data_IF_198133179705
#
_entry.id   IF_198133179705
#
_cell.length_a   1.000
_cell.length_b   1.000
_cell.length_c   1.000
_cell.angle_alpha   90.00
_cell.angle_beta   90.00
_cell.angle_gamma   90.00
#
_symmetry.space_group_name_H-M   'P 1'
#
loop_
_entity.id
_entity.type
_entity.pdbx_description
1 polymer ?
#
# COMPACT_ATOMS: atom_id res chain seq x y z
N UNK A 1 -32.95 -43.04 -52.58
CA UNK A 1 -32.77 -42.90 -51.32
C UNK A 1 -31.70 -41.48 -51.30
N UNK A 2 -31.28 -40.64 -51.90
CA UNK A 2 -30.54 -39.95 -52.16
C UNK A 2 -31.69 -38.39 -51.81
N UNK A 3 -32.60 -38.38 -52.76
CA UNK A 3 -33.97 -37.45 -52.65
C UNK A 3 -34.65 -37.53 -50.60
N UNK A 4 -34.48 -38.41 -50.46
CA UNK A 4 -35.33 -38.10 -49.32
C UNK A 4 -34.33 -37.75 -48.20
N UNK A 5 -32.64 -37.97 -48.16
CA UNK A 5 -31.98 -37.51 -47.54
C UNK A 5 -31.91 -35.89 -47.86
N UNK A 6 -31.89 -35.16 -48.75
CA UNK A 6 -31.99 -34.17 -49.00
C UNK A 6 -33.05 -33.47 -48.41
N UNK A 7 -34.53 -33.97 -48.70
CA UNK A 7 -35.65 -33.45 -48.02
C UNK A 7 -35.44 -33.16 -46.43
N UNK A 8 -34.65 -34.62 -46.06
CA UNK A 8 -34.90 -33.97 -44.22
C UNK A 8 -33.88 -33.55 -43.91
N UNK A 9 -32.53 -32.81 -45.02
CA UNK A 9 -31.45 -31.65 -44.53
C UNK A 9 -32.17 -30.31 -44.82
N UNK A 10 -33.20 -30.75 -45.47
CA UNK A 10 -33.71 -29.06 -46.13
C UNK A 10 -34.21 -28.98 -44.98
N UNK A 11 -35.11 -29.59 -44.36
CA UNK A 11 -36.11 -29.37 -43.10
C UNK A 11 -35.75 -29.19 -42.70
N UNK A 12 -34.49 -29.75 -41.86
CA UNK A 12 -33.50 -29.84 -40.52
C UNK A 12 -33.15 -28.39 -40.25
N UNK A 13 -32.47 -27.90 -42.06
CA UNK A 13 -31.86 -26.23 -41.65
C UNK A 13 -33.23 -25.55 -41.77
N UNK A 14 -34.72 -25.80 -42.13
CA UNK A 14 -35.21 -24.55 -42.26
C UNK A 14 -35.40 -24.67 -40.74
N UNK A 15 -35.91 -26.09 -40.48
CA UNK A 15 -36.68 -25.70 -38.73
C UNK A 15 -35.53 -25.02 -37.99
N UNK A 16 -33.71 -25.27 -38.04
CA UNK A 16 -33.22 -24.21 -37.23
C UNK A 16 -33.13 -22.73 -37.59
N UNK A 17 -33.16 -22.68 -39.18
CA UNK A 17 -33.36 -21.14 -39.58
C UNK A 17 -34.83 -20.71 -38.68
N UNK A 18 -35.86 -21.02 -38.62
CA UNK A 18 -37.23 -21.19 -38.29
C UNK A 18 -37.07 -20.71 -36.44
N UNK A 19 -36.48 -21.99 -35.80
CA UNK A 19 -36.10 -21.78 -34.29
C UNK A 19 -34.74 -20.48 -33.84
N UNK A 20 -34.00 -20.57 -35.12
CA UNK A 20 -33.19 -19.02 -35.20
C UNK A 20 -33.99 -17.63 -34.98
N UNK A 21 -34.60 -17.76 -36.20
CA UNK A 21 -35.36 -16.43 -36.51
C UNK A 21 -36.41 -16.72 -35.39
N UNK A 22 -37.38 -17.30 -34.81
CA UNK A 22 -38.39 -16.89 -33.67
C UNK A 22 -37.26 -16.88 -32.49
N UNK A 23 -36.41 -17.35 -32.31
CA UNK A 23 -35.76 -17.08 -31.16
C UNK A 23 -35.06 -15.89 -30.79
N UNK A 24 -34.42 -15.28 -31.89
CA UNK A 24 -34.40 -13.75 -32.49
C UNK A 24 -35.71 -12.93 -32.06
N UNK A 25 -36.52 -13.28 -32.54
CA UNK A 25 -37.97 -12.15 -32.44
C UNK A 25 -38.21 -12.61 -31.18
N UNK A 26 -38.66 -13.58 -30.50
CA UNK A 26 -38.89 -13.42 -28.89
C UNK A 26 -38.18 -12.43 -28.59
N UNK A 27 -36.56 -12.74 -28.01
CA UNK A 27 -35.38 -11.91 -27.82
C UNK A 27 -35.67 -10.59 -27.90
N UNK A 28 -35.87 -10.39 -28.59
CA UNK A 28 -36.12 -8.82 -29.41
C UNK A 28 -37.41 -8.20 -28.75
N UNK A 29 -38.53 -9.30 -28.57
CA UNK A 29 -39.83 -8.72 -28.39
C UNK A 29 -40.00 -8.02 -26.72
N UNK A 30 -41.05 -7.18 -27.08
CA UNK A 30 -41.51 -6.20 -25.77
C UNK A 30 -41.55 -7.28 -24.62
N UNK A 31 -42.22 -8.92 -24.80
CA UNK A 31 -41.97 -9.81 -23.62
C UNK A 31 -40.74 -9.97 -22.96
N UNK A 32 -39.73 -10.05 -23.97
CA UNK A 32 -38.58 -10.60 -23.15
C UNK A 32 -38.45 -8.91 -22.88
N UNK A 33 -38.40 -8.00 -22.86
CA UNK A 33 -37.87 -7.05 -22.42
C UNK A 33 -39.02 -6.75 -20.57
N UNK A 34 -40.16 -6.88 -20.55
CA UNK A 34 -40.94 -7.06 -19.66
C UNK A 34 -40.35 -8.48 -18.82
N UNK A 35 -40.21 -9.36 -18.80
CA UNK A 35 -39.31 -10.57 -18.35
C UNK A 35 -38.20 -10.00 -17.69
N UNK A 36 -37.04 -9.55 -18.35
CA UNK A 36 -36.06 -8.57 -18.13
C UNK A 36 -35.97 -7.32 -17.08
N UNK A 37 -37.14 -6.38 -17.19
CA UNK A 37 -37.36 -5.93 -16.08
C UNK A 37 -38.46 -6.25 -14.87
N UNK A 38 -38.74 -7.67 -14.78
CA UNK A 38 -39.88 -8.17 -13.96
C UNK A 38 -38.80 -8.31 -12.51
N UNK A 39 -39.76 -8.76 -11.57
CA UNK A 39 -39.37 -8.72 -10.36
C UNK A 39 -38.75 -10.53 -9.71
N UNK A 40 -38.90 -11.49 -11.00
CA UNK A 40 -38.49 -12.70 -10.93
C UNK A 40 -37.03 -12.84 -11.39
N UNK A 41 -36.92 -11.87 -12.92
CA UNK A 41 -35.79 -12.09 -13.03
C UNK A 41 -34.26 -11.50 -12.39
N UNK A 42 -35.38 -9.90 -11.62
CA UNK A 42 -34.30 -9.33 -10.36
C UNK A 42 -33.69 -10.41 -9.07
N UNK A 43 -34.58 -10.80 -8.50
CA UNK A 43 -34.72 -11.96 -7.54
C UNK A 43 -33.62 -12.86 -8.16
N UNK A 44 -33.87 -13.58 -9.39
CA UNK A 44 -32.92 -14.49 -9.81
C UNK A 44 -31.47 -14.24 -9.97
N UNK A 45 -31.02 -12.63 -10.55
CA UNK A 45 -29.82 -12.01 -10.83
C UNK A 45 -29.11 -11.16 -9.22
N UNK A 46 -30.01 -11.16 -8.20
CA UNK A 46 -29.90 -11.21 -7.12
C UNK A 46 -29.10 -12.08 -6.48
N UNK A 47 -29.95 -13.43 -6.22
CA UNK A 47 -29.17 -14.66 -6.14
C UNK A 47 -27.66 -15.12 -6.40
N UNK A 48 -27.94 -14.91 -7.86
CA UNK A 48 -26.61 -15.52 -8.57
C UNK A 48 -25.52 -14.46 -8.38
N UNK A 49 -25.96 -13.24 -8.20
CA UNK A 49 -24.83 -12.06 -7.96
C UNK A 49 -24.40 -12.55 -6.29
N UNK A 50 -25.14 -12.28 -5.48
CA UNK A 50 -24.81 -12.77 -4.17
C UNK A 50 -24.22 -14.19 -4.07
N UNK A 51 -24.14 -14.94 -4.49
CA UNK A 51 -23.81 -16.33 -4.77
C UNK A 51 -22.37 -16.40 -5.20
N UNK A 52 -22.31 -15.49 -6.19
CA UNK A 52 -20.48 -15.41 -7.21
C UNK A 52 -19.93 -14.81 -6.48
N UNK A 53 -20.04 -13.52 -5.35
CA UNK A 53 -19.09 -12.73 -4.66
C UNK A 53 -19.49 -13.16 -3.10
N UNK A 54 -19.95 -14.23 -2.78
CA UNK A 54 -20.34 -15.15 -1.77
C UNK A 54 -20.66 -14.12 -0.76
N UNK A 55 -21.80 -13.77 -0.54
CA UNK A 55 -22.88 -13.26 0.20
C UNK A 55 -24.03 -13.68 0.10
N UNK A 56 -24.48 -13.71 1.35
CA UNK A 56 -25.86 -14.32 2.13
C UNK A 56 -27.28 -13.82 1.12
N UNK A 57 -26.70 -12.38 0.53
CA UNK A 57 -28.28 -11.72 -0.15
C UNK A 57 -27.29 -10.87 -0.63
N UNK A 58 -27.91 -10.02 -2.08
CA UNK A 58 -27.72 -8.75 -2.43
C UNK A 58 -29.43 -8.29 -2.93
N UNK A 59 -28.92 -7.15 -3.26
CA UNK A 59 -30.21 -6.63 -4.05
C UNK A 59 -29.94 -5.20 -4.96
N UNK A 60 -31.07 -5.39 -5.86
CA UNK A 60 -30.90 -4.43 -7.41
C UNK A 60 -31.60 -3.78 -7.13
N UNK A 61 -31.33 -2.43 -7.65
CA UNK A 61 -32.77 -1.77 -7.87
C UNK A 61 -33.01 -2.27 -9.05
N UNK A 62 -34.39 -1.66 -9.65
CA UNK A 62 -35.32 -2.13 -10.74
C UNK A 62 -34.51 -1.80 -12.15
N UNK A 63 -34.41 -3.43 -12.58
CA UNK A 63 -33.48 -3.49 -13.80
C UNK A 63 -34.08 -2.96 -15.10
N UNK A 64 -33.52 -2.22 -15.91
CA UNK A 64 -34.71 -1.68 -17.00
C UNK A 64 -33.77 -1.65 -18.33
N UNK A 65 -34.31 -2.37 -19.50
CA UNK A 65 -33.41 -2.37 -20.31
C UNK A 65 -33.62 -1.62 -21.77
N UNK A 66 -32.35 -0.63 -21.55
CA UNK A 66 -32.18 -0.01 -22.27
C UNK A 66 -31.76 0.34 -23.73
N UNK A 67 -31.33 -1.29 -24.16
CA UNK A 67 -31.33 -1.09 -25.36
C UNK A 67 -31.34 -2.92 -26.21
N UNK A 68 -31.39 -2.87 -27.03
CA UNK A 68 -31.68 -4.96 -27.11
C UNK A 68 -30.42 -6.03 -26.52
N UNK A 69 -29.20 -4.89 -26.18
CA UNK A 69 -28.21 -6.22 -25.67
C UNK A 69 -27.97 -5.40 -23.81
N UNK A 70 -28.57 -4.28 -24.12
CA UNK A 70 -27.79 -3.57 -22.69
C UNK A 70 -29.02 -3.54 -21.65
N UNK A 71 -28.27 -3.65 -20.33
CA UNK A 71 -29.62 -3.30 -19.01
C UNK A 71 -28.90 -2.91 -18.33
N UNK A 72 -29.73 -2.00 -17.36
CA UNK A 72 -29.09 -0.75 -16.56
C UNK A 72 -29.67 -1.28 -15.22
N UNK A 73 -29.08 -0.91 -14.03
CA UNK A 73 -29.46 -0.98 -12.68
C UNK A 73 -28.78 0.30 -11.91
N UNK A 74 -29.88 0.98 -11.20
CA UNK A 74 -29.40 2.20 -10.30
C UNK A 74 -28.13 1.87 -9.15
N UNK A 75 -28.68 0.49 -8.67
CA UNK A 75 -27.68 0.35 -7.85
C UNK A 75 -27.64 -1.14 -7.43
N UNK A 76 -26.62 -1.82 -6.81
CA UNK A 76 -26.47 -3.12 -6.34
C UNK A 76 -25.87 -2.91 -4.87
N UNK A 77 -26.38 -3.87 -3.94
CA UNK A 77 -26.00 -3.72 -2.95
C UNK A 77 -25.70 -5.44 -1.91
N UNK A 78 -24.66 -5.26 -0.94
CA UNK A 78 -24.44 -6.45 -0.56
C UNK A 78 -23.47 -6.38 0.51
N UNK A 79 -24.12 -6.93 1.94
CA UNK A 79 -23.68 -6.85 2.95
C UNK A 79 -23.39 -8.22 3.84
N UNK A 80 -22.44 -8.21 5.09
CA UNK A 80 -21.84 -9.74 5.85
C UNK A 80 -21.69 -10.24 4.26
N UNK A 81 -20.58 -10.45 3.56
CA UNK A 81 -20.06 -11.27 2.74
C UNK A 81 -19.45 -12.28 3.37
N UNK A 82 -19.10 -13.49 3.27
CA UNK A 82 -18.88 -14.73 4.39
C UNK A 82 -17.04 -14.74 3.68
N UNK A 83 -16.59 -14.39 2.99
CA UNK A 83 -15.26 -14.70 2.40
C UNK A 83 -14.21 -13.13 2.33
N UNK A 84 -13.86 -12.49 1.63
CA UNK A 84 -12.43 -11.62 1.35
C UNK A 84 -13.16 -10.18 1.20
N UNK A 85 -14.95 -10.29 0.43
CA UNK A 85 -15.63 -9.52 0.43
C UNK A 85 -16.23 -8.94 1.80
N UNK A 86 -16.57 -8.24 2.26
CA UNK A 86 -17.43 -7.67 3.89
C UNK A 86 -18.76 -7.09 3.19
N UNK A 87 -18.33 -6.09 1.98
CA UNK A 87 -19.74 -5.35 1.77
C UNK A 87 -19.38 -4.83 0.48
N UNK A 88 -20.27 -4.59 -0.44
CA UNK A 88 -20.52 -3.99 -1.66
C UNK A 88 -21.16 -2.94 -2.22
N UNK A 89 -21.17 -2.27 -2.60
CA UNK A 89 -22.09 -1.25 -2.59
C UNK A 89 -21.44 -0.24 -3.86
N UNK A 90 -22.52 -0.87 -5.71
CA UNK A 90 -22.11 -0.35 -7.01
C UNK A 90 -23.61 0.29 -7.47
N UNK A 91 -23.06 1.67 -8.03
CA UNK A 91 -23.72 2.90 -8.71
C UNK A 91 -23.74 2.65 -9.90
N UNK A 92 -25.09 3.17 -10.54
CA UNK A 92 -25.57 3.06 -12.23
C UNK A 92 -24.32 1.91 -12.62
N UNK A 93 -24.66 0.81 -12.55
CA UNK A 93 -24.27 -0.83 -13.62
C UNK A 93 -25.34 -0.56 -14.39
N UNK A 94 -24.27 -0.67 -15.96
CA UNK A 94 -24.48 -1.03 -17.20
C UNK A 94 -23.55 -2.04 -17.53
N UNK A 95 -24.80 -3.10 -18.09
CA UNK A 95 -24.27 -4.48 -18.96
C UNK A 95 -24.85 -4.75 -19.97
N UNK A 96 -23.69 -4.95 -20.50
CA UNK A 96 -23.57 -5.61 -21.92
C UNK A 96 -23.70 -6.70 -22.69
N UNK A 97 -24.94 -7.65 -22.81
CA UNK A 97 -25.00 -9.00 -23.19
C UNK A 97 -24.45 -9.47 -24.23
N UNK A 98 -23.53 -10.99 -24.32
CA UNK A 98 -23.54 -11.54 -25.59
C UNK A 98 -24.31 -12.50 -25.81
N UNK A 99 -25.43 -12.16 -26.74
CA UNK A 99 -26.62 -13.56 -26.91
C UNK A 99 -25.89 -14.76 -27.38
N UNK A 100 -24.54 -14.99 -28.24
CA UNK A 100 -24.12 -15.86 -29.07
C UNK A 100 -24.07 -17.21 -27.28
N UNK A 101 -23.90 -15.96 -26.56
CA UNK A 101 -23.64 -17.32 -24.77
C UNK A 101 -24.78 -17.99 -24.68
N UNK A 102 -26.05 -17.82 -25.16
CA UNK A 102 -27.05 -18.48 -25.08
C UNK A 102 -27.32 -19.63 -25.52
N UNK A 103 -26.63 -19.60 -27.28
CA UNK A 103 -26.62 -20.84 -27.64
C UNK A 103 -25.44 -22.09 -27.34
N UNK A 104 -24.91 -21.62 -26.53
CA UNK A 104 -23.57 -22.46 -25.84
C UNK A 104 -23.86 -22.52 -23.99
N UNK A 105 -25.03 -22.22 -23.43
CA UNK A 105 -25.62 -21.92 -22.60
C UNK A 105 -24.71 -21.47 -21.17
N UNK A 106 -24.21 -20.10 -22.17
CA UNK A 106 -23.09 -19.50 -21.00
C UNK A 106 -24.07 -18.40 -20.82
N UNK A 107 -23.96 -17.56 -19.73
CA UNK A 107 -24.39 -16.08 -19.61
C UNK A 107 -22.98 -15.09 -20.04
N UNK A 108 -22.89 -14.71 -20.73
CA UNK A 108 -21.85 -13.84 -21.74
C UNK A 108 -22.13 -12.29 -21.55
N UNK A 109 -21.29 -11.48 -20.78
CA UNK A 109 -21.14 -10.50 -20.74
C UNK A 109 -19.86 -9.51 -21.04
N UNK A 110 -20.20 -8.75 -22.54
CA UNK A 110 -19.23 -8.45 -23.18
C UNK A 110 -18.35 -7.28 -22.35
N UNK A 111 -18.93 -6.35 -21.55
CA UNK A 111 -18.67 -5.20 -20.85
C UNK A 111 -19.64 -4.92 -19.58
N UNK A 112 -18.89 -4.80 -18.40
CA UNK A 112 -20.18 -4.28 -17.27
C UNK A 112 -19.41 -3.05 -17.22
N UNK A 113 -20.01 -1.78 -17.17
CA UNK A 113 -19.72 -0.20 -16.34
C UNK A 113 -20.40 -0.43 -15.33
N UNK A 114 -19.80 0.49 -14.70
CA UNK A 114 -20.21 0.70 -12.95
C UNK A 114 -19.86 2.41 -12.84
N UNK A 115 -20.39 3.55 -12.62
CA UNK A 115 -20.02 4.56 -12.44
C UNK A 115 -19.26 4.69 -11.41
N UNK A 116 -19.53 4.02 -10.13
CA UNK A 116 -19.14 4.79 -8.52
C UNK A 116 -19.41 3.41 -7.92
N UNK A 117 -18.46 3.31 -7.28
CA UNK A 117 -19.15 1.96 -6.25
C UNK A 117 -17.87 1.74 -5.11
N UNK A 118 -18.67 1.28 -3.41
CA UNK A 118 -17.71 1.55 -2.42
C UNK A 118 -17.32 -0.46 -2.42
N UNK A 119 -16.35 -1.33 -1.99
CA UNK A 119 -15.50 -2.44 -1.67
C UNK A 119 -15.25 -2.20 -0.71
N UNK A 120 -15.71 -3.29 0.47
CA UNK A 120 -14.93 -3.44 1.64
C UNK A 120 -14.36 -4.73 1.60
N UNK A 121 -13.24 -5.06 1.81
CA UNK A 121 -12.25 -6.01 1.65
C UNK A 121 -12.11 -6.47 3.61
N UNK A 122 -11.82 -8.00 3.79
CA UNK A 122 -11.85 -8.49 5.32
C UNK A 122 -10.73 -9.65 4.89
N UNK A 123 -9.95 -9.35 6.07
CA UNK A 123 -9.07 -10.82 6.42
C UNK A 123 -10.01 -11.83 6.58
N UNK A 124 -9.81 -13.13 5.90
CA UNK A 124 -10.70 -14.11 6.14
C UNK A 124 -10.05 -15.81 6.46
N UNK A 125 -10.00 -16.57 7.07
CA UNK A 125 -9.62 -17.72 7.11
C UNK A 125 -10.13 -18.57 6.03
N UNK A 126 -9.08 -19.30 5.20
CA UNK A 126 -10.05 -19.89 3.82
C UNK A 126 -9.79 -21.45 4.14
N UNK A 127 -11.12 -21.51 4.50
CA UNK A 127 -11.78 -22.79 4.82
C UNK A 127 -12.00 -23.51 2.98
N UNK A 128 -11.31 -24.71 2.69
CA UNK A 128 -11.73 -25.13 1.47
C UNK A 128 -12.90 -25.51 1.09
N UNK A 129 -13.92 -25.11 1.04
CA UNK A 129 -15.61 -25.54 0.97
C UNK A 129 -15.41 -27.12 -0.18
N UNK A 130 -16.05 -27.68 0.28
CA UNK A 130 -16.40 -28.84 -0.45
C UNK A 130 -17.16 -28.83 -1.20
N UNK A 131 -16.97 -29.23 -2.98
CA UNK A 131 -17.99 -28.83 -4.43
C UNK A 131 -19.28 -29.33 -3.96
N UNK A 132 -20.36 -28.67 -3.83
CA UNK A 132 -21.49 -29.28 -3.67
C UNK A 132 -21.72 -29.77 -4.82
N UNK A 133 -21.75 -31.20 -5.04
CA UNK A 133 -22.50 -32.08 -6.33
C UNK A 133 -23.80 -30.86 -6.78
N UNK A 134 -23.45 -30.77 -8.22
CA UNK A 134 -24.62 -30.30 -8.90
C UNK A 134 -25.46 -31.66 -9.12
N UNK A 135 -27.34 -30.67 -9.05
CA UNK A 135 -28.13 -31.75 -8.82
C UNK A 135 -28.26 -32.11 -10.81
N UNK A 136 -28.79 -33.49 -11.14
CA UNK A 136 -28.86 -34.23 -12.10
C UNK A 136 -29.51 -33.24 -13.33
N UNK A 137 -30.34 -32.21 -12.82
CA UNK A 137 -31.38 -31.15 -13.95
C UNK A 137 -30.31 -30.16 -14.02
N UNK A 138 -29.25 -29.64 -13.49
CA UNK A 138 -28.38 -28.45 -13.80
C UNK A 138 -28.10 -28.73 -15.24
N UNK A 139 -27.84 -29.64 -15.67
CA UNK A 139 -27.54 -29.96 -17.25
C UNK A 139 -28.38 -29.11 -18.26
N UNK A 140 -29.90 -28.38 -17.74
CA UNK A 140 -30.32 -27.40 -18.21
C UNK A 140 -29.92 -26.08 -17.92
N UNK A 141 -29.64 -26.03 -17.04
CA UNK A 141 -29.25 -24.35 -16.33
C UNK A 141 -28.37 -23.69 -17.18
N UNK A 142 -27.93 -22.56 -17.43
CA UNK A 142 -26.64 -22.16 -18.36
C UNK A 142 -25.33 -22.42 -17.27
N UNK A 143 -24.32 -22.81 -17.32
CA UNK A 143 -23.44 -23.14 -16.57
C UNK A 143 -22.46 -22.43 -16.17
N UNK A 144 -21.77 -21.74 -16.29
CA UNK A 144 -20.98 -20.45 -16.13
C UNK A 144 -21.35 -19.04 -16.97
N UNK A 145 -20.85 -18.28 -15.87
CA UNK A 145 -21.18 -16.70 -16.19
C UNK A 145 -19.62 -16.16 -16.79
N UNK A 146 -19.40 -15.50 -17.96
CA UNK A 146 -18.50 -15.20 -18.80
C UNK A 146 -18.46 -14.14 -18.64
N UNK A 147 -17.59 -12.82 -17.72
CA UNK A 147 -17.41 -11.44 -18.04
C UNK A 147 -15.98 -11.30 -19.01
N UNK A 148 -16.25 -11.15 -20.38
CA UNK A 148 -14.53 -10.03 -20.65
C UNK A 148 -14.18 -8.65 -20.00
N UNK A 149 -15.15 -8.16 -19.61
CA UNK A 149 -14.60 -6.56 -18.46
C UNK A 149 -15.55 -6.53 -17.91
N UNK A 150 -14.97 -5.74 -16.44
CA UNK A 150 -15.21 -5.03 -15.66
C UNK A 150 -14.78 -3.62 -15.95
N UNK A 151 -15.44 -2.37 -15.66
CA UNK A 151 -14.70 -1.11 -15.82
C UNK A 151 -15.64 -0.59 -14.55
N UNK A 152 -14.70 0.49 -13.50
CA UNK A 152 -15.46 1.44 -13.15
C UNK A 152 -14.45 2.65 -12.77
N UNK A 153 -15.66 3.46 -13.28
CA UNK A 153 -14.64 5.29 -13.04
C UNK A 153 -14.38 5.52 -11.80
N UNK A 154 -15.13 5.48 -10.87
CA UNK A 154 -15.31 5.68 -9.26
C UNK A 154 -15.04 4.45 -8.17
N UNK A 155 -13.94 3.64 -8.28
CA UNK A 155 -14.21 2.65 -6.89
C UNK A 155 -13.27 3.20 -5.43
N UNK A 156 -14.19 3.06 -4.97
CA UNK A 156 -13.42 3.10 -3.31
C UNK A 156 -12.86 1.44 -3.16
N UNK A 157 -12.00 1.28 -2.65
CA UNK A 157 -11.46 -0.26 -2.29
C UNK A 157 -10.95 -0.10 -0.83
N UNK A 158 -12.02 -0.57 0.02
CA UNK A 158 -11.42 -0.39 1.40
C UNK A 158 -10.82 -1.41 2.43
N UNK A 159 -10.18 -1.51 3.31
CA UNK A 159 -9.96 -2.65 4.32
C UNK A 159 -9.51 -1.80 5.55
N UNK A 160 -9.46 -3.15 6.73
CA UNK A 160 -8.97 -2.56 8.08
C UNK A 160 -7.70 -2.86 8.28
N UNK A 161 -6.67 -1.57 8.29
CA UNK A 161 -5.53 -1.81 9.12
C UNK A 161 -5.21 -1.06 10.35
N UNK A 162 -4.34 -2.01 11.11
CA UNK A 162 -3.86 -1.48 12.61
C UNK A 162 -5.35 -0.93 13.13
N UNK A 163 -6.70 -1.29 12.76
CA UNK A 163 -7.81 -0.87 13.85
C UNK A 163 -8.23 0.30 12.87
N UNK A 164 -7.40 0.88 11.62
CA UNK A 164 -8.20 2.21 10.97
C UNK A 164 -8.60 1.62 9.47
N UNK A 165 -9.60 3.01 9.34
CA UNK A 165 -9.74 2.56 7.93
C UNK A 165 -8.85 2.85 6.73
N UNK A 166 -8.13 1.87 5.99
CA UNK A 166 -7.30 2.04 4.87
C UNK A 166 -8.16 2.10 3.76
N UNK A 167 -7.53 2.18 2.18
CA UNK A 167 -8.53 2.45 0.95
C UNK A 167 -7.48 2.98 -0.03
N UNK A 168 -8.20 2.40 -1.28
CA UNK A 168 -7.73 3.48 -2.91
C UNK A 168 -9.20 4.10 -2.55
N UNK A 169 -9.05 5.28 -2.82
CA UNK A 169 -10.27 5.80 -2.76
C UNK A 169 -10.51 6.89 -4.32
N UNK A 170 -11.52 6.95 -4.98
CA UNK A 170 -11.78 7.35 -6.25
C UNK A 170 -11.13 6.78 -7.73
N UNK A 171 -10.51 5.65 -7.35
CA UNK A 171 -9.83 4.62 -8.30
C UNK A 171 -10.45 4.33 -9.89
N UNK A 172 -10.11 4.59 -10.60
CA UNK A 172 -10.44 3.88 -11.79
C UNK A 172 -10.08 2.36 -11.95
N UNK A 173 -11.20 1.37 -11.89
CA UNK A 173 -10.71 -0.10 -12.06
C UNK A 173 -11.20 -0.72 -13.00
N UNK A 174 -10.12 -1.46 -13.36
CA UNK A 174 -10.34 -2.72 -14.63
C UNK A 174 -10.51 -3.53 -14.15
N UNK A 175 -11.29 -4.31 -14.95
CA UNK A 175 -10.79 -5.95 -14.41
C UNK A 175 -11.30 -6.97 -15.87
N UNK A 176 -10.13 -7.58 -15.85
CA UNK A 176 -9.89 -8.44 -17.16
C UNK A 176 -9.90 -9.96 -17.12
N UNK A 177 -10.67 -11.00 -17.40
CA UNK A 177 -10.51 -12.57 -16.95
C UNK A 177 -8.89 -12.25 -18.06
N UNK A 178 -8.46 -13.64 -16.64
CA UNK A 178 -6.80 -13.67 -17.08
C UNK A 178 -6.84 -15.59 -16.99
N UNK A 179 -7.13 -16.72 -17.94
CA UNK A 179 -7.53 -17.90 -18.04
C UNK A 179 -8.77 -18.20 -17.04
N UNK A 180 -8.50 -18.34 -16.01
CA UNK A 180 -9.50 -18.71 -14.46
C UNK A 180 -9.69 -18.07 -13.95
N UNK A 181 -8.55 -17.39 -13.98
CA UNK A 181 -8.57 -16.22 -12.58
C UNK A 181 -8.76 -14.56 -13.32
N UNK A 182 -8.34 -13.66 -12.29
CA UNK A 182 -8.62 -12.18 -12.64
C UNK A 182 -7.41 -10.99 -13.01
N UNK A 183 -6.91 -10.41 -14.07
CA UNK A 183 -6.29 -9.31 -13.65
C UNK A 183 -6.98 -7.87 -13.02
N UNK A 184 -6.45 -7.48 -12.45
CA UNK A 184 -6.94 -6.04 -12.06
C UNK A 184 -5.75 -4.52 -11.89
N UNK A 185 -6.31 -4.08 -12.63
CA UNK A 185 -5.64 -2.09 -13.15
C UNK A 185 -6.38 -1.63 -12.46
N UNK A 186 -5.67 -0.98 -11.35
CA UNK A 186 -6.46 0.42 -10.65
C UNK A 186 -5.58 1.75 -11.50
N UNK A 187 -6.11 2.66 -11.44
CA UNK A 187 -5.49 4.09 -12.27
C UNK A 187 -6.21 4.87 -11.77
N UNK A 188 -5.36 6.10 -10.97
CA UNK A 188 -5.58 7.20 -10.90
C UNK A 188 -6.49 7.16 -8.80
N UNK A 189 -6.50 8.20 -8.68
CA UNK A 189 -7.15 7.72 -7.18
C UNK A 189 -5.99 8.04 -6.02
N UNK A 190 -6.31 7.99 -4.87
CA UNK A 190 -5.75 8.19 -4.06
C UNK A 190 -5.63 7.10 -2.19
N UNK A 191 -4.09 6.71 -2.23
CA UNK A 191 -4.38 5.76 -0.78
C UNK A 191 -4.12 6.61 0.25
N UNK A 192 -5.13 5.68 1.27
CA UNK A 192 -4.98 6.36 2.59
C UNK A 192 -4.93 5.22 3.15
N UNK A 193 -3.84 5.38 4.09
CA UNK A 193 -3.75 4.02 4.81
C UNK A 193 -2.87 4.73 6.61
N UNK A 194 -3.14 4.23 7.94
CA UNK A 194 -2.18 4.65 8.94
C UNK A 194 -0.53 4.39 8.63
N UNK A 195 0.10 5.31 9.04
CA UNK A 195 1.47 5.46 8.96
C UNK A 195 1.99 5.90 7.63
N UNK A 196 1.52 5.99 6.39
CA UNK A 196 1.99 6.77 5.49
C UNK A 196 1.38 7.73 5.18
N UNK A 197 1.79 8.83 5.07
CA UNK A 197 1.06 9.87 3.96
C UNK A 197 0.10 9.41 3.42
N UNK A 198 -0.77 10.38 2.68
CA UNK A 198 -1.78 10.10 1.61
C UNK A 198 -0.86 9.87 0.17
N UNK A 199 -0.89 9.04 -0.48
CA UNK A 199 -0.21 9.09 -2.02
C UNK A 199 -1.20 9.07 -2.75
N UNK A 200 -0.94 9.52 -4.21
CA UNK A 200 -1.71 9.66 -5.00
C UNK A 200 -0.96 8.02 -5.94
N UNK A 201 -2.25 7.55 -6.38
CA UNK A 201 -2.20 6.47 -7.13
C UNK A 201 -2.25 6.84 -9.09
N UNK A 202 -0.66 6.79 -9.70
CA UNK A 202 -0.78 6.72 -10.75
C UNK A 202 -1.52 4.95 -11.56
N UNK A 203 -0.76 4.13 -10.75
CA UNK A 203 -1.03 3.07 -11.50
C UNK A 203 -0.77 1.69 -10.72
N UNK A 204 -1.49 0.88 -10.78
CA UNK A 204 -1.51 -0.55 -10.22
C UNK A 204 -2.06 -1.48 -10.91
N UNK A 205 -1.58 -2.86 -11.12
CA UNK A 205 -1.71 -3.53 -11.51
C UNK A 205 -1.64 -5.07 -10.84
N UNK A 206 -2.63 -5.78 -10.42
CA UNK A 206 -2.58 -6.84 -10.01
C UNK A 206 -3.09 -8.25 -10.23
N UNK A 207 -2.73 -9.45 -10.40
CA UNK A 207 -3.07 -10.34 -10.54
C UNK A 207 -3.27 -11.14 -9.47
N UNK A 208 -4.85 -11.71 -9.41
CA UNK A 208 -5.13 -12.75 -8.17
C UNK A 208 -5.76 -14.04 -8.74
N UNK A 209 -4.94 -14.79 -8.10
CA UNK A 209 -5.13 -15.93 -8.67
C UNK A 209 -5.48 -17.55 -7.20
N UNK A 210 -5.75 -18.55 -7.64
CA UNK A 210 -6.49 -18.67 -6.40
C UNK A 210 -5.38 -19.20 -4.90
N UNK A 211 -3.91 -19.22 -5.12
CA UNK A 211 -3.12 -19.75 -4.51
C UNK A 211 -2.04 -18.30 -4.85
N UNK A 212 -2.37 -17.27 -5.36
CA UNK A 212 -1.28 -16.44 -5.37
C UNK A 212 -1.52 -14.91 -5.89
N UNK A 213 -1.69 -14.02 -5.23
CA UNK A 213 -1.82 -12.31 -5.24
C UNK A 213 -0.08 -12.04 -6.75
N UNK A 214 -0.13 -11.63 -7.05
CA UNK A 214 1.41 -11.05 -7.60
C UNK A 214 0.48 -9.58 -8.11
N UNK A 215 1.87 -8.74 -7.70
CA UNK A 215 1.67 -7.45 -7.57
C UNK A 215 2.62 -7.03 -8.88
N UNK A 216 2.25 -6.87 -9.84
CA UNK A 216 3.43 -7.03 -11.14
C UNK A 216 3.91 -5.33 -11.14
N UNK A 217 3.28 -4.61 -10.78
CA UNK A 217 3.77 -3.07 -10.69
C UNK A 217 2.63 -2.21 -9.86
N UNK A 218 2.96 -1.35 -8.93
CA UNK A 218 2.01 -0.30 -8.33
C UNK A 218 3.66 0.85 -8.40
N UNK A 219 2.49 2.41 -9.04
CA UNK A 219 3.23 3.44 -8.87
C UNK A 219 2.50 4.33 -8.32
N UNK A 220 3.16 5.01 -7.11
CA UNK A 220 3.00 6.13 -6.26
C UNK A 220 3.06 7.20 -6.36
N UNK A 221 2.59 7.92 -5.95
CA UNK A 221 3.65 9.77 -6.19
C UNK A 221 3.27 10.21 -4.53
N UNK A 222 3.84 11.09 -3.87
CA UNK A 222 3.44 11.90 -2.76
C UNK A 222 2.40 12.61 -3.10
N UNK A 223 1.99 13.39 -4.50
CA UNK A 223 1.27 14.34 -4.81
C UNK A 223 0.86 13.70 -6.35
N UNK A 224 -0.17 14.61 -6.70
CA UNK A 224 -0.75 14.12 -8.16
C UNK A 224 -0.05 14.89 -9.36
N UNK A 225 1.31 15.80 -8.78
CA UNK A 225 2.11 16.44 -9.63
C UNK A 225 2.98 15.59 -10.12
N UNK A 226 3.48 14.15 -9.61
CA UNK A 226 4.37 13.18 -9.55
C UNK A 226 6.02 13.80 -8.77
N UNK A 227 5.75 14.63 -7.95
CA UNK A 227 6.77 14.49 -6.93
C UNK A 227 6.97 13.83 -6.25
N UNK A 228 8.20 12.90 -6.65
CA UNK A 228 8.59 11.58 -6.02
C UNK A 228 7.56 10.90 -6.23
N UNK A 229 8.33 9.63 -6.28
CA UNK A 229 7.84 7.95 -7.05
C UNK A 229 7.94 6.85 -6.00
N UNK A 230 6.79 6.24 -5.74
CA UNK A 230 7.06 4.53 -5.36
C UNK A 230 7.05 3.88 -6.26
N UNK A 231 7.76 3.16 -6.83
CA UNK A 231 7.67 1.78 -7.73
C UNK A 231 7.44 0.44 -6.43
N UNK A 232 6.69 -0.30 -6.88
CA UNK A 232 6.49 -1.41 -5.83
C UNK A 232 5.92 -2.34 -6.64
N UNK A 233 6.73 -4.33 -6.40
CA UNK A 233 6.56 -5.14 -7.19
C UNK A 233 6.35 -5.91 -6.47
N UNK A 234 6.01 -7.56 -6.55
CA UNK A 234 5.64 -8.38 -5.27
C UNK A 234 4.59 -9.73 -5.46
N UNK A 235 5.07 -10.31 -4.74
CA UNK A 235 3.88 -12.00 -4.39
C UNK A 235 3.71 -12.46 -3.31
N UNK A 236 2.33 -12.66 -2.86
CA UNK A 236 1.75 -13.25 -1.76
C UNK A 236 1.37 -14.20 -2.09
N UNK A 237 1.75 -15.63 -1.22
CA UNK A 237 1.01 -16.69 -1.27
C UNK A 237 -0.76 -16.69 -0.73
N UNK A 238 -1.57 -17.18 -1.11
CA UNK A 238 -2.91 -17.46 -0.83
C UNK A 238 -3.29 -18.97 -0.08
N UNK A 239 -3.75 -19.25 1.01
CA UNK A 239 -3.88 -20.57 1.34
C UNK A 239 -2.89 -21.43 2.10
N UNK A 240 -2.27 -22.14 1.87
CA UNK A 240 -1.23 -23.05 2.36
C UNK A 240 0.15 -22.67 2.32
N UNK A 241 0.23 -21.83 1.43
CA UNK A 241 1.37 -20.67 1.09
C UNK A 241 0.75 -19.79 1.66
N UNK A 242 1.84 -18.71 2.37
CA UNK A 242 1.24 -17.50 2.76
C UNK A 242 2.46 -16.91 2.76
N UNK A 243 3.72 -17.20 2.26
CA UNK A 243 4.81 -16.63 1.94
C UNK A 243 4.44 -15.10 1.20
N UNK A 244 5.48 -14.60 1.58
CA UNK A 244 5.31 -12.70 0.70
C UNK A 244 6.65 -12.55 0.47
N UNK A 245 6.93 -11.98 -0.64
CA UNK A 245 8.01 -11.77 -1.42
C UNK A 245 7.93 -10.26 -1.75
N UNK A 246 8.30 -8.60 -1.30
CA UNK A 246 7.86 -7.60 -2.18
C UNK A 246 9.05 -6.82 -2.26
N UNK A 247 9.21 -5.68 -2.97
CA UNK A 247 10.46 -5.07 -3.36
C UNK A 247 9.80 -3.47 -3.54
N UNK A 248 10.05 -2.55 -3.18
CA UNK A 248 9.88 -1.16 -3.17
C UNK A 248 11.12 -0.35 -3.96
N UNK A 249 10.72 0.85 -5.04
CA UNK A 249 11.93 1.85 -5.08
C UNK A 249 11.46 2.87 -5.01
N UNK A 250 11.97 3.66 -4.04
CA UNK A 250 11.85 5.46 -4.10
C UNK A 250 12.23 6.19 -4.50
N UNK A 251 12.10 7.35 -5.24
CA UNK A 251 12.93 8.45 -5.73
C UNK A 251 12.50 9.47 -5.09
N UNK A 252 12.83 10.39 -5.31
CA UNK A 252 12.90 12.12 -4.74
C UNK A 252 11.47 12.20 -3.84
N UNK A 253 11.40 11.68 -2.78
CA UNK A 253 10.11 11.55 -1.97
C UNK A 253 10.56 12.32 -0.98
N UNK A 254 9.28 13.65 -0.51
CA UNK A 254 9.36 14.85 0.59
C UNK A 254 9.47 13.87 2.01
N UNK A 255 10.50 14.04 2.55
CA UNK A 255 10.57 13.23 3.71
C UNK A 255 9.68 13.94 4.71
N UNK A 256 9.03 15.15 5.02
CA UNK A 256 8.02 15.54 5.88
C UNK A 256 6.50 15.02 6.13
N UNK A 257 6.27 14.56 4.68
CA UNK A 257 5.03 13.41 5.31
C UNK A 257 5.19 12.53 5.82
N UNK A 258 6.28 12.00 5.80
CA UNK A 258 6.30 10.63 6.42
C UNK A 258 7.01 10.67 8.05
N UNK A 259 7.40 12.00 8.48
CA UNK A 259 7.91 12.13 9.71
C UNK A 259 6.45 12.27 10.93
N UNK A 260 7.08 12.06 11.76
CA UNK A 260 6.13 12.14 13.27
C UNK A 260 6.27 13.70 13.38
N UNK A 261 4.56 14.18 13.69
CA UNK A 261 4.33 15.50 13.58
C UNK A 261 5.10 16.55 14.13
N UNK A 262 6.39 16.04 15.41
CA UNK A 262 6.85 16.78 16.19
C UNK A 262 8.31 16.97 15.32
N UNK A 263 8.12 16.24 14.48
CA UNK A 263 9.69 16.54 13.38
C UNK A 263 9.77 17.79 12.18
N UNK A 264 8.25 17.03 12.06
CA UNK A 264 7.48 17.95 10.28
C UNK A 264 8.03 19.45 10.42
N UNK A 265 8.46 20.31 11.62
CA UNK A 265 8.74 21.50 11.15
C UNK A 265 10.50 21.54 11.23
N UNK A 266 11.23 20.69 11.59
CA UNK A 266 12.51 20.60 11.76
C UNK A 266 13.28 20.23 10.97
N UNK A 267 12.80 19.03 10.46
CA UNK A 267 13.60 18.31 8.84
C UNK A 267 12.74 18.35 7.68
N UNK A 268 13.42 18.61 6.59
CA UNK A 268 13.01 18.79 5.24
C UNK A 268 14.26 17.96 4.45
N UNK A 269 13.88 17.32 3.28
CA UNK A 269 14.53 16.89 2.24
C UNK A 269 14.19 15.96 1.14
N UNK A 270 14.40 15.19 0.02
CA UNK A 270 14.00 14.03 -0.63
C UNK A 270 14.55 12.80 -0.20
N UNK A 271 13.86 11.77 -0.24
CA UNK A 271 14.51 10.53 -0.16
C UNK A 271 14.73 9.95 -0.86
N UNK A 272 15.06 9.06 -1.32
CA UNK A 272 15.27 8.35 -2.37
C UNK A 272 15.84 6.91 -1.52
N UNK A 273 16.08 5.36 -2.33
CA UNK A 273 16.21 4.20 -1.63
C UNK A 273 14.95 3.02 -1.74
N UNK A 274 15.50 2.06 -1.64
CA UNK A 274 14.54 0.79 -2.01
C UNK A 274 14.44 -0.46 -0.26
N UNK A 275 13.25 -1.25 -0.38
CA UNK A 275 13.00 -1.76 0.57
C UNK A 275 12.51 -3.04 -0.53
N UNK A 276 13.38 -4.27 0.31
CA UNK A 276 13.09 -5.60 0.20
C UNK A 276 11.99 -6.31 1.33
N UNK A 277 10.92 -6.78 1.72
CA UNK A 277 10.04 -6.94 2.71
C UNK A 277 10.06 -8.41 2.10
N UNK A 278 10.36 -9.63 2.76
CA UNK A 278 9.90 -11.03 2.71
C UNK A 278 9.59 -11.75 4.21
N UNK A 279 8.93 -12.86 3.96
CA UNK A 279 7.54 -13.56 4.81
C UNK A 279 7.37 -14.58 4.96
N UNK A 280 7.63 -15.46 6.00
CA UNK A 280 6.69 -16.68 5.87
C UNK A 280 4.88 -17.23 5.87
N UNK A 281 4.93 -15.51 6.37
CA UNK A 281 3.33 -15.29 6.53
C UNK A 281 3.25 -13.95 6.34
N UNK A 282 2.07 -13.76 5.96
CA UNK A 282 1.90 -12.00 5.75
C UNK A 282 1.97 -11.25 7.48
N UNK A 283 2.24 -11.73 8.67
CA UNK A 283 2.63 -11.32 10.11
C UNK A 283 3.97 -11.00 10.37
N UNK A 284 3.93 -9.65 10.55
CA UNK A 284 5.68 -8.70 10.85
C UNK A 284 5.81 -9.65 11.81
N UNK A 285 5.49 -10.03 12.97
CA UNK A 285 6.19 -10.91 13.30
C UNK A 285 6.89 -12.55 12.78
N UNK A 286 6.64 -12.62 11.52
CA UNK A 286 7.54 -13.87 10.84
C UNK A 286 7.81 -13.39 9.56
N UNK A 287 8.22 -12.08 9.61
CA UNK A 287 8.95 -11.24 8.62
C UNK A 287 10.01 -10.85 8.60
N UNK A 288 10.96 -10.58 8.04
CA UNK A 288 12.38 -9.67 7.60
C UNK A 288 12.33 -8.74 6.50
N UNK A 289 12.96 -8.18 6.61
CA UNK A 289 13.21 -7.11 5.69
C UNK A 289 14.75 -6.54 5.30
N UNK A 290 14.95 -5.77 4.31
CA UNK A 290 16.11 -5.10 4.00
C UNK A 290 15.93 -3.45 3.43
N UNK A 291 16.51 -2.66 3.93
CA UNK A 291 16.39 -0.88 3.09
C UNK A 291 17.03 -0.44 2.83
N UNK A 292 17.67 0.24 1.93
CA UNK A 292 18.70 1.69 1.69
C UNK A 292 18.02 2.87 1.92
N UNK A 293 18.34 4.23 2.65
CA UNK A 293 17.63 5.15 2.47
C UNK A 293 18.91 6.58 2.18
N UNK A 294 18.65 7.36 1.68
CA UNK A 294 19.50 7.99 1.22
C UNK A 294 18.16 9.40 1.12
N UNK A 295 18.91 10.46 1.71
CA UNK A 295 17.99 11.68 1.61
C UNK A 295 19.03 12.94 1.00
N UNK A 296 18.14 13.10 0.11
CA UNK A 296 18.89 14.29 -0.89
C UNK A 296 18.58 15.60 -0.66
N UNK A 297 18.89 17.11 -0.72
CA UNK A 297 19.05 18.63 0.05
C UNK A 297 18.14 18.24 1.62
N UNK A 298 19.14 17.48 2.71
CA UNK A 298 18.43 17.38 3.85
C UNK A 298 19.01 18.21 5.02
N UNK A 299 17.61 19.05 5.43
CA UNK A 299 17.82 20.36 6.53
C UNK A 299 17.41 20.02 7.78
N UNK A 300 17.99 20.23 8.76
CA UNK A 300 17.54 20.60 9.59
C UNK A 300 17.55 21.85 10.37
N UNK A 301 16.92 22.26 11.05
CA UNK A 301 16.29 23.47 11.25
C UNK A 301 15.61 23.68 12.76
N UNK A 302 15.73 25.01 13.33
CA UNK A 302 15.00 25.39 14.58
C UNK A 302 14.29 24.48 15.58
N UNK A 303 16.01 23.38 15.45
CA UNK A 303 15.99 22.30 16.54
C UNK A 303 16.72 23.38 18.15
N UNK A 304 15.68 22.93 19.17
CA UNK A 304 16.31 24.24 20.30
C UNK A 304 17.77 23.50 20.97
N UNK A 305 18.49 22.62 20.61
CA UNK A 305 19.59 21.91 21.03
C UNK A 305 21.07 22.59 20.09
N UNK A 306 20.17 22.87 18.52
CA UNK A 306 21.51 23.81 18.06
C UNK A 306 21.14 25.21 17.68
N UNK A 307 20.43 25.33 18.54
CA UNK A 307 20.19 27.40 18.68
C UNK A 307 21.37 27.29 19.82
N UNK A 308 21.46 26.52 21.17
CA UNK A 308 22.19 26.25 22.11
C UNK A 308 23.67 26.40 21.92
N UNK A 309 23.62 25.16 20.52
CA UNK A 309 25.06 24.82 20.64
C UNK A 309 25.76 25.97 19.49
N UNK A 310 24.90 26.57 18.79
CA UNK A 310 25.33 27.81 18.29
C UNK A 310 25.66 29.49 18.84
N UNK A 311 24.75 29.22 20.38
CA UNK A 311 25.37 30.33 20.95
C UNK A 311 26.66 29.99 21.82
N UNK A 312 26.52 28.55 22.12
CA UNK A 312 27.81 28.33 22.91
C UNK A 312 29.43 27.92 21.66
N UNK A 313 28.74 27.45 20.73
CA UNK A 313 30.12 27.35 19.54
C UNK A 313 30.74 28.96 19.01
N UNK A 314 29.80 30.07 19.15
CA UNK A 314 29.68 31.24 18.42
C UNK A 314 29.77 31.02 17.30
N UNK A 315 28.97 29.89 16.84
CA UNK A 315 28.60 30.04 15.12
C UNK A 315 27.24 29.68 14.86
N UNK A 316 26.63 30.90 14.44
CA UNK A 316 25.25 30.36 13.74
C UNK A 316 24.99 29.59 13.29
N UNK A 317 25.98 29.49 12.02
CA UNK A 317 26.11 27.93 11.37
C UNK A 317 25.42 26.86 11.97
N UNK A 318 25.58 26.76 13.32
CA UNK A 318 24.81 25.35 13.79
C UNK A 318 22.98 25.31 13.82
N UNK A 319 22.33 26.89 13.98
CA UNK A 319 21.23 26.75 13.59
C UNK A 319 20.74 26.03 12.48
N UNK A 320 21.20 26.45 11.63
CA UNK A 320 21.14 25.50 10.05
C UNK A 320 21.92 24.69 9.65
N UNK A 321 21.30 23.40 9.33
CA UNK A 321 22.03 22.58 9.13
C UNK A 321 21.55 22.09 7.97
N UNK A 322 23.01 21.99 6.69
CA UNK A 322 22.71 21.34 5.22
C UNK A 322 23.47 20.39 5.50
N UNK A 323 22.89 19.24 5.36
CA UNK A 323 23.39 17.60 5.20
C UNK A 323 23.31 17.02 3.43
N UNK A 324 24.99 17.52 3.73
CA UNK A 324 25.87 17.09 2.43
C UNK A 324 25.58 15.52 2.11
N UNK A 325 25.82 14.99 3.13
CA UNK A 325 25.44 13.52 2.76
C UNK A 325 24.38 12.85 4.49
N UNK A 326 23.47 12.40 3.86
CA UNK A 326 22.37 11.69 4.70
C UNK A 326 22.13 10.04 4.49
N UNK A 327 22.61 9.27 4.93
CA UNK A 327 22.67 7.73 4.21
C UNK A 327 22.75 6.61 5.27
N UNK A 328 21.51 5.72 5.31
CA UNK A 328 21.54 4.45 6.17
C UNK A 328 21.29 3.25 5.55
N UNK A 329 21.40 2.27 6.18
CA UNK A 329 21.25 0.95 5.50
C UNK A 329 20.36 0.43 6.82
N UNK A 330 19.38 -0.21 6.60
CA UNK A 330 18.21 -1.35 7.80
C UNK A 330 18.29 -2.55 7.26
N UNK A 331 18.23 -3.32 8.33
CA UNK A 331 17.45 -4.57 7.86
C UNK A 331 17.07 -4.93 9.28
N UNK A 332 15.55 -5.41 9.42
CA UNK A 332 14.38 -6.21 10.54
C UNK A 332 14.26 -7.38 10.31
N UNK A 333 14.86 -7.90 11.66
CA UNK A 333 13.88 -9.19 11.58
C UNK A 333 13.08 -9.24 12.84
N UNK A 334 11.63 -9.35 12.86
CA UNK A 334 11.15 -8.90 14.01
C UNK A 334 11.76 -9.92 15.33
N UNK A 335 11.65 -9.31 16.18
CA UNK A 335 11.77 -8.15 16.48
C UNK A 335 13.36 -7.38 17.06
N UNK A 336 13.98 -7.75 16.25
CA UNK A 336 15.28 -6.79 15.78
C UNK A 336 15.35 -6.17 14.60
N UNK A 337 15.57 -4.85 14.83
CA UNK A 337 15.83 -3.72 13.78
C UNK A 337 17.73 -3.36 13.93
N UNK A 338 18.60 -3.52 12.99
CA UNK A 338 19.71 -2.76 12.69
C UNK A 338 19.74 -1.89 11.80
N UNK A 339 20.40 -1.16 12.70
CA UNK A 339 20.76 0.34 11.39
C UNK A 339 21.97 0.54 11.04
N UNK A 340 22.51 0.19 9.66
CA UNK A 340 24.09 0.23 9.58
C UNK A 340 24.53 1.29 8.71
N UNK A 341 25.72 1.37 8.43
CA UNK A 341 26.17 2.65 7.52
C UNK A 341 25.70 3.55 7.50
N UNK A 342 25.30 4.34 8.35
CA UNK A 342 25.11 5.69 8.83
C UNK A 342 26.05 6.23 8.87
N UNK A 343 25.57 7.19 7.68
CA UNK A 343 26.50 8.19 7.72
C UNK A 343 26.07 9.59 7.27
N UNK A 344 26.09 10.95 7.94
CA UNK A 344 25.72 11.88 8.28
C UNK A 344 26.81 12.71 7.85
N UNK A 345 26.48 13.99 7.01
CA UNK A 345 27.73 14.76 6.56
C UNK A 345 27.20 16.51 7.02
N UNK A 346 27.64 16.93 7.38
CA UNK A 346 27.93 18.30 6.90
C UNK A 346 29.35 18.90 6.60
N UNK A 347 29.55 18.50 5.31
CA UNK A 347 31.24 18.80 4.59
C UNK A 347 31.68 20.39 5.56
N UNK A 348 32.81 20.19 6.08
CA UNK A 348 33.74 21.33 6.86
C UNK A 348 32.79 21.69 8.82
N UNK A 349 31.88 20.86 8.88
CA UNK A 349 31.43 21.16 9.92
C UNK A 349 31.59 19.80 10.92
N UNK A 350 30.81 18.72 10.52
CA UNK A 350 30.45 17.78 11.05
C UNK A 350 30.39 16.52 10.35
N UNK A 351 30.53 14.89 11.00
CA UNK A 351 30.71 14.19 10.42
C UNK A 351 29.94 12.89 11.40
N UNK A 352 29.00 11.97 11.19
CA UNK A 352 28.84 11.12 11.66
C UNK A 352 28.77 9.76 11.08
N UNK A 353 29.22 8.39 11.69
CA UNK A 353 29.31 7.60 11.41
C UNK A 353 28.94 6.65 12.17
N UNK A 354 27.99 5.24 11.50
CA UNK A 354 28.24 4.10 12.93
C UNK A 354 26.90 3.11 12.44
N UNK A 355 26.75 2.47 13.73
CA UNK A 355 25.77 1.37 13.72
C UNK A 355 25.02 1.30 14.73
N UNK A 356 23.40 0.90 14.80
CA UNK A 356 22.57 1.31 15.50
C UNK A 356 21.78 -0.21 15.96
N UNK A 357 21.48 -0.75 16.57
CA UNK A 357 20.45 -2.31 17.04
C UNK A 357 19.42 -1.62 17.52
N UNK A 358 18.21 -1.74 17.20
CA UNK A 358 17.12 -1.83 18.54
C UNK A 358 16.56 -3.22 18.67
N UNK A 359 16.17 -3.82 19.79
CA UNK A 359 15.44 -4.95 20.22
C UNK A 359 14.57 -4.94 21.33
N UNK A 360 13.60 -4.93 20.70
CA UNK A 360 12.31 -5.01 21.62
C UNK A 360 12.04 -3.37 22.27
N UNK A 361 12.23 -2.73 21.23
CA UNK A 361 12.74 -0.91 22.33
C UNK A 361 13.87 -0.97 22.81
N UNK A 362 14.71 -1.90 22.98
CA UNK A 362 15.67 -1.43 23.26
C UNK A 362 16.98 -0.99 22.19
N UNK A 363 17.43 -0.02 22.81
CA UNK A 363 18.80 1.03 21.97
C UNK A 363 20.22 0.43 22.43
N UNK A 364 20.66 -0.01 21.58
CA UNK A 364 22.01 0.02 21.59
C UNK A 364 22.72 0.45 20.42
N UNK A 365 24.04 1.05 20.43
CA UNK A 365 24.79 1.00 19.44
C UNK A 365 26.32 2.45 19.58
N UNK A 366 26.94 2.02 18.35
CA UNK A 366 28.17 2.94 18.85
C UNK A 366 28.11 3.88 17.78
N UNK A 367 28.10 5.56 17.53
CA UNK A 367 28.26 6.30 16.56
C UNK A 367 29.56 7.05 17.01
N UNK A 368 30.67 7.26 15.28
CA UNK A 368 31.37 7.66 15.51
C UNK A 368 31.25 9.67 14.91
N UNK A 369 31.44 10.10 16.12
CA UNK A 369 30.86 11.59 15.77
C UNK A 369 32.43 12.71 15.43
N UNK A 370 32.92 13.10 14.29
CA UNK A 370 33.43 13.90 13.94
C UNK A 370 33.15 15.45 13.76
N UNK A 371 33.91 15.99 14.59
CA UNK A 371 33.51 17.49 14.35
C UNK A 371 34.71 18.48 14.14
N UNK A 372 34.64 19.28 13.05
CA UNK A 372 35.82 20.07 12.48
C UNK A 372 36.30 20.90 13.82
N UNK A 373 38.03 20.60 13.86
CA UNK A 373 38.74 21.41 14.67
C UNK A 373 37.95 23.29 15.15
N UNK A 374 38.18 23.58 14.18
CA UNK A 374 37.71 24.97 14.32
C UNK A 374 36.34 25.32 15.06
N UNK A 375 35.76 24.34 15.58
CA UNK A 375 34.36 23.91 16.01
C UNK A 375 34.22 23.76 17.19
N UNK A 376 35.34 23.29 17.73
CA UNK A 376 35.94 22.64 18.93
C UNK A 376 37.03 24.36 19.84
N UNK A 377 36.65 25.12 19.83
CA UNK A 377 37.44 26.30 20.36
C UNK A 377 37.33 26.42 21.47
N UNK A 378 35.66 26.58 21.60
CA UNK A 378 35.09 26.09 22.95
C UNK A 378 35.27 25.48 24.02
N UNK A 379 35.65 23.92 23.82
CA UNK A 379 35.79 23.19 24.44
C UNK A 379 37.37 23.22 25.22
N UNK A 380 37.33 22.70 26.55
CA UNK A 380 39.26 22.87 26.86
C UNK A 380 39.30 21.38 26.86
N UNK A 381 40.86 20.89 26.89
CA UNK A 381 41.02 19.57 26.42
C UNK A 381 40.62 18.54 25.82
N UNK A 382 40.18 19.51 24.61
CA UNK A 382 39.37 19.27 22.98
C UNK A 382 39.72 17.57 23.35
N UNK A 383 41.18 17.19 23.15
CA UNK A 383 41.76 16.36 22.87
C UNK A 383 41.61 14.73 23.76
N UNK A 384 41.03 15.43 25.30
CA UNK A 384 40.42 14.11 25.81
C UNK A 384 39.58 13.32 25.80
N UNK A 385 38.38 14.18 25.09
CA UNK A 385 37.28 13.08 24.46
C UNK A 385 37.15 13.44 22.80
N UNK A 386 37.85 14.16 22.21
CA UNK A 386 37.78 14.19 20.96
C UNK A 386 39.98 13.45 20.75
N UNK A 387 39.84 11.96 20.69
CA UNK A 387 41.24 12.01 21.04
C UNK A 387 41.95 11.12 19.74
N UNK A 388 40.86 11.28 18.74
CA UNK A 388 42.15 10.88 16.82
C UNK A 388 41.11 12.02 15.98
N UNK A 389 42.12 11.73 14.67
CA UNK A 389 42.14 12.78 14.15
C UNK A 389 42.10 12.28 12.53
N UNK A 390 41.55 12.14 11.49
CA UNK A 390 40.86 11.94 10.63
C UNK A 390 40.14 12.93 9.77
N UNK A 391 40.45 12.44 8.46
CA UNK A 391 39.77 13.36 7.08
C UNK A 391 39.41 14.88 7.55
N UNK A 392 40.07 15.33 8.30
CA UNK A 392 40.08 17.10 8.41
C UNK A 392 38.99 16.93 10.15
N UNK A 393 38.50 15.94 10.70
CA UNK A 393 37.73 16.02 11.86
C UNK A 393 38.64 15.35 13.15
N UNK A 394 38.61 16.17 14.40
CA UNK A 394 38.27 15.44 15.40
C UNK A 394 37.30 14.58 15.86
N UNK A 395 37.51 13.33 16.01
CA UNK A 395 36.40 12.45 16.29
C UNK A 395 36.40 11.46 18.02
N UNK A 396 35.42 11.09 18.15
CA UNK A 396 35.03 10.21 19.07
C UNK A 396 33.69 9.71 19.11
N UNK A 397 33.90 8.77 19.89
CA UNK A 397 33.16 7.31 20.09
C UNK A 397 31.90 7.88 21.02
N UNK A 398 30.57 8.26 20.22
CA UNK A 398 29.34 7.78 21.48
C UNK A 398 28.98 6.95 21.70
N UNK A 399 28.17 5.94 22.87
CA UNK A 399 27.71 5.29 23.07
C UNK A 399 26.44 4.95 23.46
N UNK A 400 25.33 4.99 22.51
CA UNK A 400 24.07 5.26 22.49
C UNK A 400 23.46 3.79 23.74
N UNK A 401 22.64 4.11 24.46
CA UNK A 401 21.87 2.99 24.86
C UNK A 401 20.41 3.59 25.46
N UNK A 402 19.64 2.38 26.29
CA UNK A 402 18.43 2.96 27.04
C UNK A 402 17.44 2.16 25.95
N UNK A 403 16.05 3.25 25.85
CA UNK A 403 14.90 2.64 24.83
C UNK A 403 14.94 3.73 23.86
N UNK A 404 14.24 3.12 22.84
CA UNK A 404 13.49 4.15 21.45
C UNK A 404 13.16 5.30 22.37
N UNK A 405 12.14 5.01 23.15
CA UNK A 405 11.46 6.32 24.09
C UNK A 405 12.51 7.43 24.62
N UNK A 406 13.18 6.62 25.46
CA UNK A 406 14.28 7.73 26.53
C UNK A 406 15.59 6.84 26.05
N UNK A 407 16.42 7.77 24.81
CA UNK A 407 17.61 7.21 24.40
C UNK A 407 19.02 8.21 25.27
N UNK A 408 20.06 7.15 25.41
CA UNK A 408 20.61 7.31 26.50
C UNK A 408 22.86 7.84 25.52
N UNK A 409 22.88 8.64 26.13
CA UNK A 409 24.45 8.78 25.49
C UNK A 409 25.71 9.18 26.43
N UNK A 410 26.44 9.02 26.50
CA UNK A 410 27.79 8.90 26.92
C UNK A 410 28.88 10.32 27.18
N UNK A 411 28.21 10.85 25.89
CA UNK A 411 29.81 11.89 25.66
C UNK A 411 28.68 13.49 26.30
N UNK A 412 27.55 14.07 26.43
CA UNK A 412 27.14 14.56 27.34
C UNK A 412 28.00 14.45 28.76
N UNK A 413 27.84 13.70 29.78
CA UNK A 413 28.56 13.67 30.92
C UNK A 413 30.26 13.89 30.90
N UNK A 414 30.72 13.00 29.58
CA UNK A 414 32.07 13.89 29.28
C UNK A 414 31.97 14.59 29.29
N UNK A 415 31.58 15.47 28.51
CA UNK A 415 31.74 17.02 28.03
C UNK A 415 31.57 17.35 29.67
N UNK A 416 30.13 17.35 30.21
CA UNK A 416 30.31 18.00 31.57
C UNK A 416 31.52 17.84 32.80
N UNK A 417 32.23 17.16 32.54
CA UNK A 417 33.08 16.44 33.30
C UNK A 417 34.45 17.53 32.87
N UNK A 418 34.46 17.95 31.93
CA UNK A 418 35.95 18.74 31.21
C UNK A 418 35.34 19.91 31.98
N UNK A 419 34.12 20.72 32.11
CA UNK A 419 33.76 22.00 32.83
C UNK A 419 33.43 21.66 34.23
N UNK A 420 34.07 20.80 34.90
CA UNK A 420 33.70 20.88 36.52
C UNK A 420 35.14 21.67 37.19
N UNK A 421 35.90 22.22 36.34
CA UNK A 421 37.24 23.06 36.52
C UNK A 421 36.99 24.79 36.22
N UNK A 422 35.57 24.77 35.46
CA UNK A 422 35.03 26.19 35.33
C UNK A 422 33.65 26.22 34.89
N UNK A 423 32.63 27.86 35.25
CA UNK A 423 31.71 27.46 35.15
C UNK A 423 30.51 26.81 34.59
N UNK A 424 30.73 25.76 35.14
CA UNK A 424 29.33 24.39 33.95
C UNK A 424 27.78 24.53 34.02
N UNK A 425 27.36 25.63 34.56
CA UNK A 425 26.01 25.85 34.72
C UNK A 425 25.25 25.67 33.17
N UNK A 426 26.04 26.91 32.78
CA UNK A 426 25.32 27.27 31.07
C UNK A 426 25.44 25.37 30.41
N UNK A 427 26.39 24.96 30.35
CA UNK A 427 26.36 24.02 29.05
C UNK A 427 25.87 22.73 30.38
N UNK A 428 25.69 22.91 31.77
CA UNK A 428 24.52 21.33 31.75
C UNK A 428 23.41 21.87 31.80
N UNK A 429 22.70 23.11 31.69
CA UNK A 429 21.83 23.59 31.09
C UNK A 429 21.85 23.17 29.47
N UNK A 430 22.32 23.06 28.36
CA UNK A 430 22.25 22.95 26.99
C UNK A 430 21.94 21.26 27.12
N UNK A 431 22.66 20.18 27.93
CA UNK A 431 22.93 19.36 27.88
C UNK A 431 21.38 18.39 28.57
N UNK A 432 20.73 18.99 29.18
CA UNK A 432 19.58 18.63 29.91
C UNK A 432 18.72 18.73 29.23
N UNK A 433 18.52 19.83 28.36
CA UNK A 433 17.42 20.42 27.24
C UNK A 433 17.80 19.79 26.20
N UNK A 434 18.73 18.98 26.09
CA UNK A 434 18.86 17.71 24.38
C UNK A 434 18.41 16.88 25.37
N UNK A 435 18.70 15.91 26.31
CA UNK A 435 17.67 15.24 27.25
C UNK A 435 16.28 15.22 27.41
N UNK A 436 15.64 16.80 27.25
CA UNK A 436 14.56 16.95 27.51
C UNK A 436 13.66 17.22 26.45
N UNK A 437 14.34 17.38 25.34
CA UNK A 437 14.28 17.48 24.09
C UNK A 437 14.34 15.87 23.53
N UNK A 438 15.01 15.43 23.37
CA UNK A 438 15.29 13.97 23.32
C UNK A 438 13.52 13.12 23.91
N UNK A 439 13.43 13.10 24.83
CA UNK A 439 12.37 12.32 25.76
C UNK A 439 11.24 13.38 25.52
N UNK A 440 10.82 14.52 24.57
CA UNK A 440 9.85 14.91 24.38
C UNK A 440 9.36 14.64 23.11
N UNK A 441 10.59 14.30 22.30
CA UNK A 441 10.65 14.34 20.56
C UNK A 441 10.51 12.62 20.73
N UNK A 442 11.14 11.61 21.23
CA UNK A 442 10.90 10.38 21.16
C UNK A 442 9.84 9.49 22.23
N UNK A 443 9.85 10.20 23.21
CA UNK A 443 8.42 10.04 24.16
C UNK A 443 7.31 9.94 23.70
N UNK A 444 7.00 8.89 23.55
CA UNK A 444 5.42 8.44 23.11
C UNK A 444 4.52 8.76 23.62
N UNK A 445 3.15 9.43 23.29
CA UNK A 445 1.83 9.41 23.78
C UNK A 445 1.34 7.94 23.31
#
# INVERSE_FOLDING_TARGET
MRRKLLICAATIAIFIVIVAATGTIIFFSPLATHYVEGDAFRVAMESETASGLHFPTGHYSPIRRTSMLTAQAESFDASNGERALKFVDAHAITARFDPWGVLIRQWRFSEIHIESGEVEIQIYEANPEEVTPKPWFAFFLPNRVYIKRIESEHANVTWQFRGERAGLFGTQLFITPHDRDFDYAAAGGKLKMALLPELYLHRANVLITKALVTVNDIDLASDGRNQGSVRGKGTAGIGKDRSIDFSANFESLPIRGWLPDKWKEHLSGSACGGLHWTGANPKLENSSGEGSLRVQDARADNLPFLEKLAEVAHEKSFEHLELTDCSLNFTWRYPSIEIKDIALEEKGKFRVEGAISIERRALRGAIQLGIARKHLDWLPNREEVFSRQRDGYLWTSVHLSGTIDQPRQDLSPRIIELFKESPGAYLQLLFRQFENWLKETFGGD
#
